data_IF_925777042633
#
_entry.id   IF_925777042633
#
_cell.length_a   1.000
_cell.length_b   1.000
_cell.length_c   1.000
_cell.angle_alpha   90.00
_cell.angle_beta   90.00
_cell.angle_gamma   90.00
#
_symmetry.space_group_name_H-M   'P 1'
#
loop_
_entity.id
_entity.type
_entity.pdbx_description
1 polymer ?
#
# COMPACT_ATOMS: atom_id res chain seq x y z
N UNK A 1 -31.56 4.03 -13.02
CA UNK A 1 -30.95 2.50 -13.37
C UNK A 1 -29.39 2.75 -13.48
N UNK A 2 -29.16 2.77 -14.77
CA UNK A 2 -28.45 2.79 -15.34
C UNK A 2 -26.88 4.18 -15.00
N UNK A 3 -28.27 5.32 -15.08
CA UNK A 3 -27.39 6.19 -14.15
C UNK A 3 -26.22 5.80 -12.84
N UNK A 4 -27.50 5.61 -11.91
CA UNK A 4 -26.74 5.06 -10.82
C UNK A 4 -25.59 3.99 -10.74
N UNK A 5 -25.77 3.25 -11.53
CA UNK A 5 -24.22 2.29 -11.90
C UNK A 5 -23.66 2.41 -12.32
N UNK A 6 -23.39 4.03 -13.36
CA UNK A 6 -22.37 4.47 -13.99
C UNK A 6 -21.70 5.41 -13.23
N UNK A 7 -22.70 6.27 -12.33
CA UNK A 7 -22.10 6.88 -11.54
C UNK A 7 -21.19 6.63 -10.01
N UNK A 8 -21.62 4.79 -9.49
CA UNK A 8 -20.80 4.45 -9.05
C UNK A 8 -19.56 3.79 -9.48
N UNK A 9 -19.30 3.21 -10.47
CA UNK A 9 -18.45 3.05 -11.05
C UNK A 9 -17.60 4.30 -11.51
N UNK A 10 -17.96 5.04 -11.76
CA UNK A 10 -17.25 6.36 -12.05
C UNK A 10 -16.60 6.68 -10.95
N UNK A 11 -17.04 7.09 -9.49
CA UNK A 11 -16.92 7.56 -8.27
C UNK A 11 -16.07 5.77 -7.60
N UNK A 12 -15.62 4.85 -8.04
CA UNK A 12 -15.01 4.12 -7.96
C UNK A 12 -14.19 4.10 -8.23
N UNK A 13 -13.81 4.09 -9.43
CA UNK A 13 -12.05 5.08 -9.78
C UNK A 13 -11.83 5.98 -8.86
N UNK A 14 -12.55 6.79 -9.00
CA UNK A 14 -11.86 8.29 -8.40
C UNK A 14 -11.54 7.77 -7.11
N UNK A 15 -12.23 7.55 -6.09
CA UNK A 15 -11.65 6.44 -4.92
C UNK A 15 -10.16 5.94 -5.02
N UNK A 16 -10.59 5.00 -5.76
CA UNK A 16 -9.15 3.94 -5.97
C UNK A 16 -8.40 4.83 -6.65
N UNK A 17 -7.63 5.82 -7.32
CA UNK A 17 -7.52 6.75 -7.81
C UNK A 17 -6.35 7.19 -6.56
N UNK A 18 -7.16 7.97 -6.13
CA UNK A 18 -7.10 9.13 -4.63
C UNK A 18 -6.27 7.85 -3.56
N UNK A 19 -6.99 6.69 -3.41
CA UNK A 19 -6.49 5.83 -2.40
C UNK A 19 -5.56 5.18 -2.79
N UNK A 20 -5.23 4.93 -4.40
CA UNK A 20 -4.03 3.98 -4.58
C UNK A 20 -2.92 5.45 -4.71
N UNK A 21 -2.78 6.73 -4.59
CA UNK A 21 -1.82 7.30 -4.59
C UNK A 21 -1.19 7.67 -3.61
N UNK A 22 -1.92 7.54 -2.35
CA UNK A 22 -1.22 7.45 -0.99
C UNK A 22 -0.49 5.81 -0.71
N UNK A 23 -0.48 5.32 -1.84
CA UNK A 23 -0.49 3.82 -1.71
C UNK A 23 -0.69 2.39 -1.15
N UNK A 24 -2.52 2.80 -0.54
CA UNK A 24 -3.21 2.01 0.07
C UNK A 24 -3.38 0.83 -1.07
N UNK A 25 -3.52 -0.61 -0.28
CA UNK A 25 -3.46 -1.38 -1.11
C UNK A 25 -4.89 -2.43 -0.67
N UNK A 26 -5.84 -1.64 0.54
CA UNK A 26 -7.40 -2.10 0.59
C UNK A 26 -8.41 -1.61 -0.56
N UNK A 27 -7.85 -0.41 -1.15
CA UNK A 27 -8.97 0.10 -2.56
C UNK A 27 -9.10 -0.94 -3.67
N UNK A 28 -7.74 -1.28 -4.09
CA UNK A 28 -7.35 -2.16 -4.84
C UNK A 28 -7.83 -3.62 -4.44
N UNK A 29 -7.90 -4.29 -3.78
CA UNK A 29 -8.32 -5.21 -2.98
C UNK A 29 -10.11 -5.31 -3.10
N UNK A 30 -10.63 -3.69 -3.22
CA UNK A 30 -12.22 -3.72 -2.99
C UNK A 30 -12.27 -3.92 -4.41
N UNK A 31 -11.62 -2.93 -5.36
CA UNK A 31 -11.73 -3.11 -6.87
C UNK A 31 -11.87 -4.12 -7.26
N UNK A 32 -10.50 -5.05 -7.15
CA UNK A 32 -10.33 -7.07 -7.65
C UNK A 32 -12.06 -7.56 -6.85
N UNK A 33 -12.65 -7.36 -6.09
CA UNK A 33 -13.51 -8.20 -5.41
C UNK A 33 -14.70 -8.12 -6.18
N UNK A 34 -14.84 -6.42 -6.49
CA UNK A 34 -15.95 -5.47 -7.22
C UNK A 34 -16.03 -6.41 -8.53
N UNK A 35 -14.82 -6.26 -9.42
CA UNK A 35 -14.55 -6.87 -10.90
C UNK A 35 -14.60 -8.32 -10.72
N UNK A 36 -14.39 -9.39 -9.39
CA UNK A 36 -15.04 -10.12 -9.73
C UNK A 36 -16.83 -10.81 -9.45
N UNK A 37 -17.32 -9.61 -8.61
CA UNK A 37 -18.94 -9.43 -8.71
C UNK A 37 -19.43 -8.98 -10.27
N UNK A 38 -18.56 -8.73 -11.14
CA UNK A 38 -18.84 -8.12 -12.45
C UNK A 38 -19.49 -6.42 -12.36
N UNK A 39 -19.18 -5.68 -11.09
CA UNK A 39 -19.59 -3.96 -10.94
C UNK A 39 -18.44 -3.25 -11.50
N UNK A 40 -17.20 -3.54 -11.59
CA UNK A 40 -15.66 -2.81 -12.20
C UNK A 40 -15.66 -3.60 -13.19
N UNK A 41 -14.23 -3.00 -14.25
CA UNK A 41 -13.64 -3.51 -15.09
C UNK A 41 -12.12 -4.02 -14.05
N UNK A 42 -11.52 -4.93 -14.18
CA UNK A 42 -10.55 -5.32 -13.55
C UNK A 42 -9.24 -5.00 -14.32
N UNK A 43 -9.23 -5.00 -15.62
CA UNK A 43 -8.16 -4.40 -16.07
C UNK A 43 -7.93 -2.83 -16.27
N UNK A 44 -8.91 -2.09 -16.55
CA UNK A 44 -9.11 -0.73 -15.51
C UNK A 44 -8.58 -0.59 -14.02
N UNK A 45 -9.25 -1.02 -13.19
CA UNK A 45 -8.66 -0.89 -12.06
C UNK A 45 -7.04 -1.16 -11.41
N UNK A 46 -6.87 -2.20 -12.47
CA UNK A 46 -5.47 -2.23 -12.05
C UNK A 46 -4.90 -1.30 -12.87
N UNK A 47 -4.99 -0.86 -13.77
CA UNK A 47 -4.26 0.38 -14.45
C UNK A 47 -4.34 1.16 -13.98
N UNK A 48 -5.05 2.06 -13.16
CA UNK A 48 -5.79 3.32 -12.48
C UNK A 48 -4.76 3.22 -11.05
N UNK A 49 -4.71 2.08 -10.36
CA UNK A 49 -4.13 1.73 -9.26
C UNK A 49 -2.79 1.69 -9.19
N UNK A 50 -1.87 0.93 -10.24
CA UNK A 50 -0.62 1.35 -10.66
C UNK A 50 -0.40 2.67 -11.16
N UNK A 51 -1.17 3.47 -11.64
CA UNK A 51 -0.76 4.75 -12.41
C UNK A 51 -0.71 5.86 -11.18
N UNK A 52 -1.66 5.63 -10.38
CA UNK A 52 -1.89 6.17 -9.07
C UNK A 52 -1.01 6.41 -8.03
N UNK A 53 -0.80 4.65 -7.68
CA UNK A 53 0.55 4.38 -6.78
C UNK A 53 2.25 4.77 -7.47
N UNK A 54 2.22 4.33 -8.67
CA UNK A 54 3.35 5.31 -9.37
C UNK A 54 3.49 6.54 -9.29
N UNK A 55 2.42 7.52 -9.81
CA UNK A 55 2.62 8.93 -9.63
C UNK A 55 2.46 9.77 -8.19
N UNK A 56 2.07 8.69 -7.10
CA UNK A 56 2.24 9.22 -5.34
C UNK A 56 3.63 8.95 -5.02
N UNK A 57 4.29 8.28 -5.46
CA UNK A 57 5.90 7.95 -5.33
C UNK A 57 6.96 8.70 -5.61
N UNK A 58 6.39 9.20 -7.31
CA UNK A 58 7.38 10.43 -7.70
C UNK A 58 6.78 11.69 -7.11
N UNK A 59 5.73 11.80 -6.69
CA UNK A 59 5.34 12.93 -6.33
C UNK A 59 6.55 13.10 -4.44
N UNK A 60 6.15 12.04 -3.77
CA UNK A 60 6.96 12.09 -2.48
C UNK A 60 8.74 12.48 -2.97
N UNK A 61 8.88 11.63 -3.87
CA UNK A 61 10.19 12.04 -4.38
C UNK A 61 10.67 13.52 -4.52
N UNK A 62 9.93 13.85 -5.35
CA UNK A 62 10.13 15.62 -6.12
C UNK A 62 9.73 15.99 -4.77
N UNK A 63 8.95 16.09 -4.01
CA UNK A 63 8.64 16.76 -2.79
C UNK A 63 9.79 17.16 -1.81
N UNK A 64 10.64 15.87 -1.34
CA UNK A 64 11.54 15.56 -0.48
C UNK A 64 12.96 16.42 -0.97
N UNK A 65 12.80 15.84 -2.48
CA UNK A 65 14.17 16.67 -3.27
C UNK A 65 14.51 18.36 -3.17
N UNK A 66 12.84 18.73 -3.72
CA UNK A 66 12.96 20.39 -3.59
C UNK A 66 12.17 21.04 -2.55
N UNK A 67 11.37 20.72 -1.69
CA UNK A 67 10.76 20.73 -0.53
C UNK A 67 11.38 20.34 0.79
N UNK A 68 13.00 20.29 0.92
CA UNK A 68 13.23 19.74 2.03
C UNK A 68 12.90 20.12 3.46
N UNK A 69 12.85 21.22 3.23
CA UNK A 69 12.33 21.87 4.86
C UNK A 69 10.85 21.70 5.15
N UNK A 70 9.65 21.67 4.34
CA UNK A 70 8.44 21.15 4.81
C UNK A 70 8.57 19.92 4.90
N UNK A 71 9.17 19.10 4.27
CA UNK A 71 9.47 17.63 4.54
C UNK A 71 9.61 17.25 5.91
N UNK A 72 10.69 17.72 6.03
CA UNK A 72 11.33 17.36 7.18
C UNK A 72 10.63 17.29 8.87
N UNK A 73 10.18 18.96 8.47
CA UNK A 73 9.09 19.83 9.42
C UNK A 73 7.97 18.46 9.95
N UNK A 74 7.22 18.34 8.50
CA UNK A 74 5.94 17.49 8.75
C UNK A 74 6.28 15.85 9.11
N UNK A 75 7.42 15.67 8.91
CA UNK A 75 8.14 14.04 9.36
C UNK A 75 9.52 13.74 10.95
N UNK A 76 9.06 15.26 11.35
CA UNK A 76 9.23 15.31 12.76
C UNK A 76 9.11 14.49 13.49
N UNK A 77 8.01 14.18 13.53
CA UNK A 77 7.25 12.90 14.90
C UNK A 77 8.07 11.35 14.11
N UNK A 78 8.23 11.12 12.92
CA UNK A 78 8.74 10.14 12.19
C UNK A 78 10.30 9.79 11.82
N UNK A 79 11.19 10.86 12.48
CA UNK A 79 12.58 10.63 12.42
C UNK A 79 13.10 9.73 12.22
N UNK A 80 13.09 8.66 13.43
CA UNK A 80 12.84 6.85 13.42
C UNK A 80 12.89 6.33 11.95
N UNK A 81 11.71 6.33 11.97
CA UNK A 81 11.61 5.40 10.54
C UNK A 81 11.97 5.97 9.41
N UNK A 82 12.03 7.64 8.86
CA UNK A 82 12.95 8.36 8.16
C UNK A 82 14.29 7.61 8.20
N UNK A 83 15.13 7.28 9.06
CA UNK A 83 16.77 7.01 9.32
C UNK A 83 16.32 5.65 8.71
N UNK A 84 15.54 4.76 9.25
CA UNK A 84 15.06 3.45 9.42
C UNK A 84 15.10 3.44 8.10
N UNK A 85 14.52 4.12 7.06
CA UNK A 85 14.16 3.58 5.38
C UNK A 85 15.59 4.13 4.59
N UNK A 86 15.97 5.37 5.11
CA UNK A 86 17.78 5.69 5.16
C UNK A 86 18.35 4.35 5.03
N UNK A 87 18.44 3.41 6.04
CA UNK A 87 19.64 2.68 6.40
C UNK A 87 19.06 1.21 5.77
N UNK A 88 18.24 0.93 5.20
CA UNK A 88 17.39 0.13 4.44
C UNK A 88 18.04 0.03 3.09
N UNK A 89 18.07 1.51 2.25
CA UNK A 89 18.63 1.68 1.14
C UNK A 89 19.86 1.72 1.00
N UNK A 90 20.15 2.29 2.04
CA UNK A 90 22.28 1.91 2.04
C UNK A 90 22.37 0.38 2.15
N UNK A 91 22.03 0.00 2.93
CA UNK A 91 22.01 -1.64 2.97
C UNK A 91 21.50 -2.59 1.52
N UNK A 92 20.78 -2.13 1.04
CA UNK A 92 19.89 -2.95 0.20
C UNK A 92 19.80 -2.72 -1.66
N UNK A 93 20.73 -1.51 -1.54
CA UNK A 93 20.91 -0.44 -2.73
C UNK A 93 19.26 0.09 -3.69
N UNK A 94 19.36 -0.99 -4.79
CA UNK A 94 18.19 -0.42 -5.69
C UNK A 94 16.69 -1.12 -5.26
N UNK A 95 17.66 -2.14 -4.84
CA UNK A 95 16.51 -3.25 -4.29
C UNK A 95 15.46 -2.72 -3.00
N UNK A 96 15.44 -1.94 -3.12
CA UNK A 96 14.72 -1.28 -1.89
C UNK A 96 13.32 -1.16 -2.46
N UNK A 97 13.80 -0.17 -3.66
CA UNK A 97 12.28 0.58 -4.34
C UNK A 97 11.60 -0.33 -4.70
N UNK A 98 12.35 -2.06 -5.38
CA UNK A 98 11.13 -2.95 -5.57
C UNK A 98 10.21 -3.31 -4.43
N UNK A 99 11.10 -3.55 -3.06
CA UNK A 99 10.00 -4.34 -1.90
C UNK A 99 9.50 -3.38 -1.36
N UNK A 100 9.82 -2.26 -1.60
CA UNK A 100 9.26 -1.18 -0.61
C UNK A 100 7.61 -1.11 -0.26
N UNK A 101 7.03 -1.63 -1.24
CA UNK A 101 5.42 -1.34 -1.38
C UNK A 101 4.99 -2.81 -0.80
N UNK A 102 5.80 -3.43 -0.16
CA UNK A 102 5.21 -4.69 0.42
C UNK A 102 5.91 -4.64 1.99
N UNK A 103 6.45 -3.13 2.66
CA UNK A 103 6.81 -3.35 3.90
C UNK A 103 5.43 -2.04 4.66
N UNK A 104 4.86 -2.86 4.85
CA UNK A 104 3.85 -1.57 5.81
C UNK A 104 4.72 -0.54 6.72
N UNK A 105 4.06 0.14 6.78
CA UNK A 105 4.11 1.63 7.56
C UNK A 105 5.74 2.42 7.77
N UNK A 106 6.53 1.18 6.13
CA UNK A 106 7.74 2.58 5.88
C UNK A 106 7.62 2.60 4.04
N UNK A 107 7.05 2.21 3.45
CA UNK A 107 6.67 2.29 2.20
C UNK A 107 6.55 4.10 1.72
N UNK A 108 5.88 4.68 2.16
CA UNK A 108 5.77 5.88 1.95
C UNK A 108 7.06 6.46 1.94
N UNK A 109 8.07 6.24 3.24
CA UNK A 109 8.92 6.88 3.66
C UNK A 109 10.14 6.79 2.84
N UNK A 110 10.55 5.53 2.02
CA UNK A 110 11.42 5.23 1.27
C UNK A 110 11.47 6.44 -0.26
N UNK A 111 10.18 6.23 -0.87
CA UNK A 111 10.63 7.53 -2.07
C UNK A 111 11.14 8.99 -1.56
N UNK A 112 10.44 9.05 0.15
CA UNK A 112 11.23 10.14 0.68
C UNK A 112 12.59 10.50 0.83
N UNK A 113 13.22 8.94 1.58
CA UNK A 113 14.67 8.79 1.92
C UNK A 113 15.64 9.26 0.79
N UNK A 114 15.31 8.59 -0.39
CA UNK A 114 15.69 8.43 -1.44
C UNK A 114 15.76 9.80 -2.31
N UNK A 115 14.70 10.58 -2.48
CA UNK A 115 14.32 11.77 -2.63
C UNK A 115 15.35 12.60 -1.78
N UNK A 116 15.55 12.63 -0.76
CA UNK A 116 16.90 13.74 -0.06
C UNK A 116 17.63 13.16 -0.49
N UNK A 117 18.73 12.53 -1.04
CA UNK A 117 19.47 12.00 -1.17
C UNK A 117 19.34 12.21 -2.85
N UNK A 118 21.08 12.21 -3.26
CA UNK A 118 21.89 12.63 -4.36
C UNK A 118 21.32 11.38 -5.76
N UNK A 119 20.36 10.59 -5.43
CA UNK A 119 20.33 9.13 -6.04
C UNK A 119 19.49 9.74 -7.58
N UNK A 120 19.64 9.10 -8.31
CA UNK A 120 19.45 9.28 -10.23
C UNK A 120 17.97 9.27 -10.13
N UNK A 121 17.46 10.41 -10.52
CA UNK A 121 15.54 10.05 -11.06
C UNK A 121 15.34 8.93 -11.58
N UNK A 122 16.04 8.85 -13.03
CA UNK A 122 15.91 8.27 -13.80
C UNK A 122 15.42 6.92 -13.37
N UNK A 123 16.52 6.36 -12.51
CA UNK A 123 16.88 5.07 -11.78
C UNK A 123 15.78 4.62 -10.84
N UNK A 124 15.55 6.09 -10.04
CA UNK A 124 14.31 5.64 -9.35
C UNK A 124 12.85 5.35 -9.91
N UNK A 125 12.29 6.14 -11.32
CA UNK A 125 11.81 5.97 -11.96
C UNK A 125 11.23 4.74 -12.43
N UNK A 126 12.49 4.20 -13.27
CA UNK A 126 12.12 2.94 -13.77
C UNK A 126 12.12 1.64 -12.76
N UNK A 127 12.40 1.42 -11.87
CA UNK A 127 12.61 0.73 -10.52
C UNK A 127 11.13 0.91 -10.11
N UNK A 128 10.60 2.18 -9.46
CA UNK A 128 9.21 2.63 -9.11
C UNK A 128 7.85 2.16 -9.91
N UNK A 129 8.00 2.18 -11.46
CA UNK A 129 7.33 2.06 -12.54
C UNK A 129 6.96 0.30 -12.33
N UNK A 130 8.05 -0.36 -12.54
CA UNK A 130 8.05 -1.88 -12.13
C UNK A 130 7.56 -2.51 -10.55
N UNK A 131 7.98 -1.68 -10.00
CA UNK A 131 7.51 -2.17 -8.35
C UNK A 131 6.13 -1.86 -8.23
N UNK A 132 5.43 -0.58 -8.86
CA UNK A 132 4.14 -0.42 -8.75
C UNK A 132 3.16 -1.99 -9.81
N UNK A 133 3.65 -1.94 -11.00
CA UNK A 133 3.28 -2.70 -11.58
C UNK A 133 3.09 -4.28 -10.94
N UNK A 134 4.33 -4.84 -10.36
CA UNK A 134 4.04 -5.96 -9.73
C UNK A 134 2.84 -5.74 -8.58
N UNK A 135 2.83 -4.83 -7.85
CA UNK A 135 2.18 -4.33 -6.97
C UNK A 135 0.74 -4.36 -7.35
N UNK A 136 0.52 -3.44 -8.02
CA UNK A 136 -0.62 -3.81 -8.77
C UNK A 136 -1.71 -5.00 -9.18
N UNK A 137 -0.61 -5.60 -9.94
CA UNK A 137 -1.42 -7.11 -10.57
C UNK A 137 -1.14 -7.81 -9.49
N UNK A 138 -0.27 -7.57 -8.59
CA UNK A 138 -0.56 -8.96 -7.06
C UNK A 138 -1.56 -8.70 -6.39
N UNK A 139 -1.62 -7.56 -6.44
CA UNK A 139 -3.36 -7.03 -5.49
C UNK A 139 -4.59 -7.19 -6.18
N UNK A 140 -4.80 -6.78 -7.61
CA UNK A 140 -5.57 -6.89 -8.31
C UNK A 140 -5.70 -8.46 -8.50
N UNK A 141 -5.22 -9.06 -9.13
CA UNK A 141 -5.10 -10.06 -9.73
C UNK A 141 -5.10 -11.51 -8.45
N UNK A 142 -4.81 -10.92 -7.50
CA UNK A 142 -4.75 -12.02 -6.08
C UNK A 142 -6.17 -11.52 -5.35
N UNK A 143 -6.71 -10.32 -5.66
CA UNK A 143 -8.20 -10.40 -5.28
C UNK A 143 -9.00 -10.98 -5.79
N UNK A 144 -9.19 -10.41 -6.66
CA UNK A 144 -9.79 -10.90 -8.37
C UNK A 144 -10.50 -12.81 -8.16
N UNK A 145 -8.89 -13.40 -8.01
CA UNK A 145 -8.80 -14.73 -7.88
C UNK A 145 -9.85 -15.10 -7.00
N UNK A 146 -9.47 -14.30 -5.50
CA UNK A 146 -10.04 -14.40 -4.66
C UNK A 146 -11.21 -14.01 -3.72
N UNK A 147 -11.93 -13.68 -4.78
CA UNK A 147 -13.21 -12.99 -5.08
C UNK A 147 -14.32 -13.61 -4.19
N UNK A 148 -14.61 -15.03 -4.86
CA UNK A 148 -15.51 -15.63 -4.33
C UNK A 148 -15.48 -16.13 -2.69
N UNK A 149 -14.04 -16.34 -2.19
CA UNK A 149 -13.88 -16.54 -0.62
C UNK A 149 -13.74 -15.07 0.38
N UNK A 150 -13.16 -13.94 -0.53
CA UNK A 150 -13.75 -12.36 0.56
C UNK A 150 -14.85 -12.33 -0.06
N UNK A 151 -16.06 -12.28 -0.66
CA UNK A 151 -16.64 -12.44 -0.58
C UNK A 151 -18.02 -13.16 0.57
N UNK A 152 -17.52 -14.47 0.84
CA UNK A 152 -18.19 -15.11 1.48
C UNK A 152 -17.66 -15.08 2.96
N UNK A 153 -16.68 -14.54 3.18
CA UNK A 153 -15.97 -13.99 4.73
C UNK A 153 -16.28 -12.65 4.98
N UNK A 154 -16.89 -11.61 4.05
CA UNK A 154 -17.62 -10.19 3.87
C UNK A 154 -19.18 -10.26 4.81
N UNK A 155 -19.55 -11.73 4.24
CA UNK A 155 -21.45 -12.29 4.52
C UNK A 155 -21.09 -12.44 6.14
N UNK A 156 -20.07 -13.70 6.40
CA UNK A 156 -20.16 -14.14 7.41
C UNK A 156 -19.89 -13.50 8.82
N UNK A 157 -18.82 -12.20 8.11
CA UNK A 157 -18.77 -11.01 8.90
C UNK A 157 -19.94 -10.31 9.15
N UNK A 158 -20.66 -9.87 7.92
CA UNK A 158 -21.66 -9.13 8.21
C UNK A 158 -23.24 -9.64 8.89
N UNK A 159 -23.16 -11.30 8.60
CA UNK A 159 -24.14 -12.28 9.61
C UNK A 159 -24.15 -12.17 10.99
N UNK A 160 -22.30 -12.22 11.66
CA UNK A 160 -22.09 -12.24 12.61
C UNK A 160 -20.95 -11.25 13.13
N UNK A 161 -21.64 -9.46 13.48
CA UNK A 161 -20.06 -8.68 13.02
C UNK A 161 -19.57 -8.45 14.72
N UNK A 162 -19.81 -9.40 15.82
CA UNK A 162 -18.62 -10.00 16.47
C UNK A 162 -17.89 -10.42 16.44
N UNK A 163 -17.65 -10.95 15.34
CA UNK A 163 -16.48 -12.29 14.81
C UNK A 163 -15.07 -11.01 14.01
N UNK A 164 -15.18 -9.78 13.47
CA UNK A 164 -14.71 -8.54 13.05
C UNK A 164 -13.62 -8.46 15.00
N UNK A 165 -14.51 -8.20 15.74
CA UNK A 165 -13.53 -7.89 16.92
C UNK A 165 -12.51 -8.96 17.91
N UNK A 166 -13.59 -10.45 17.22
CA UNK A 166 -12.78 -11.25 17.79
C UNK A 166 -11.69 -12.09 17.24
N UNK A 167 -11.83 -11.78 15.73
CA UNK A 167 -10.28 -11.78 14.93
C UNK A 167 -9.06 -11.08 15.11
N UNK A 168 -9.38 -9.29 15.74
CA UNK A 168 -8.56 -8.68 15.89
C UNK A 168 -8.14 -8.98 17.56
N UNK A 169 -9.02 -9.34 18.24
CA UNK A 169 -8.28 -10.10 20.13
C UNK A 169 -7.51 -10.88 19.56
N UNK A 170 -7.71 -12.02 18.64
CA UNK A 170 -6.83 -13.15 18.76
C UNK A 170 -5.92 -13.12 17.81
N UNK A 171 -6.01 -12.08 16.60
CA UNK A 171 -4.34 -11.65 16.24
C UNK A 171 -3.58 -10.82 16.37
N UNK A 172 -4.09 -10.23 17.43
CA UNK A 172 -3.43 -9.05 18.38
C UNK A 172 -2.66 -9.49 19.40
N UNK A 173 -3.82 -10.61 20.18
CA UNK A 173 -3.01 -11.24 21.29
C UNK A 173 -2.28 -11.91 20.83
N UNK A 174 -2.12 -12.77 19.57
CA UNK A 174 -0.82 -14.00 19.15
C UNK A 174 0.51 -12.93 18.60
N UNK A 175 -0.04 -11.94 17.86
CA UNK A 175 1.20 -11.03 18.07
C UNK A 175 2.11 -10.48 19.18
N UNK A 176 1.35 -9.71 20.14
CA UNK A 176 1.77 -9.59 21.31
C UNK A 176 2.61 -10.83 22.13
N UNK A 177 1.97 -11.89 22.06
CA UNK A 177 2.79 -13.07 22.81
C UNK A 177 3.67 -13.06 22.07
N UNK A 178 3.87 -13.48 20.64
CA UNK A 178 5.33 -13.54 19.91
C UNK A 178 5.83 -12.46 19.83
N UNK A 179 5.76 -10.93 19.96
CA UNK A 179 7.09 -10.30 20.65
C UNK A 179 7.27 -9.90 22.05
N UNK A 180 6.44 -10.84 23.00
CA UNK A 180 7.23 -11.01 24.13
C UNK A 180 7.63 -11.96 24.36
N UNK A 181 7.83 -13.01 23.47
CA UNK A 181 8.42 -14.25 23.83
C UNK A 181 9.63 -13.60 22.12
N UNK A 182 9.89 -13.14 21.80
CA UNK A 182 10.60 -12.64 20.81
C UNK A 182 11.72 -11.55 21.36
N UNK A 183 10.99 -11.20 22.67
CA UNK A 183 12.17 -9.99 23.52
C UNK A 183 12.65 -10.65 24.62
N UNK A 184 12.15 -11.81 24.78
CA UNK A 184 12.71 -12.89 26.20
C UNK A 184 13.91 -13.27 26.09
N UNK A 185 13.82 -13.74 24.27
CA UNK A 185 15.17 -14.44 24.13
C UNK A 185 16.01 -13.83 23.36
N UNK A 186 16.32 -12.43 23.72
CA UNK A 186 17.28 -11.18 24.18
C UNK A 186 18.24 -11.09 24.83
N UNK A 187 17.70 -11.31 26.28
CA UNK A 187 18.31 -11.16 27.66
C UNK A 187 18.58 -12.21 27.86
N UNK A 188 18.75 -13.29 27.52
CA UNK A 188 19.49 -14.90 28.15
C UNK A 188 20.85 -14.87 26.97
#
# INVERSE_FOLDING_TARGET
MEDTFSNLETYGYIGLFLYSLGGGFVALIGAGVLSFMGKMDLTTSIAIAFLANALGDVLLFYMARYQKSMMMEGLRKHRRKLALAHVMMKKNGSWIILIQKFVYGIKTLIPIAIGLTKYDFKKFAILNVGSSAIWALAFGLGSYYSGSALVKFAEIIGDKPWIAPLILVVFGGALWLYMTQATKKKIN
#
